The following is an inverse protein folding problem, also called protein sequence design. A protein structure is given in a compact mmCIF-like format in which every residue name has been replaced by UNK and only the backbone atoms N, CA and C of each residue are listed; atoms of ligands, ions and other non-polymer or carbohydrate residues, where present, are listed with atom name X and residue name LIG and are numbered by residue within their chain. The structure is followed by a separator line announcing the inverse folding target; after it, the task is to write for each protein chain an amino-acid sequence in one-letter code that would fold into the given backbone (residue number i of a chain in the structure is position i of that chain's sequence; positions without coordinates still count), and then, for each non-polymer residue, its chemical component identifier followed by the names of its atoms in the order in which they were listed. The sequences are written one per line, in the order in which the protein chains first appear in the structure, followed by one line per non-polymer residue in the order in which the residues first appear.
data_IF_584388913227
#
_entry.id   IF_584388913227
#
_cell.length_a   1.000
_cell.length_b   1.000
_cell.length_c   1.000
_cell.angle_alpha   90.00
_cell.angle_beta   90.00
_cell.angle_gamma   90.00
#
_symmetry.space_group_name_H-M   'P 1'
#
loop_
_entity.id
_entity.type
_entity.pdbx_description
1 polymer ?
#
# COMPACT_ATOMS: atom_id res chain seq x y z
N UNK A 1 -34.99 -72.25 -14.43
CA UNK A 1 -35.37 -71.27 -12.79
C UNK A 1 -33.95 -70.29 -12.81
N UNK A 2 -32.68 -71.58 -12.48
CA UNK A 2 -31.63 -69.91 -12.14
C UNK A 2 -31.21 -69.72 -13.56
N UNK A 3 -31.07 -69.51 -14.41
CA UNK A 3 -30.72 -68.92 -15.80
C UNK A 3 -31.47 -67.80 -16.26
N UNK A 4 -32.77 -67.55 -15.65
CA UNK A 4 -33.38 -66.04 -15.52
C UNK A 4 -33.11 -65.30 -14.22
N UNK A 5 -32.29 -65.45 -13.54
CA UNK A 5 -31.83 -64.98 -12.18
C UNK A 5 -30.85 -63.70 -12.59
N UNK A 6 -29.53 -65.05 -13.15
CA UNK A 6 -28.42 -64.20 -13.47
C UNK A 6 -28.50 -63.08 -14.76
N UNK A 7 -29.50 -63.20 -15.70
CA UNK A 7 -29.64 -62.45 -16.67
C UNK A 7 -29.95 -61.31 -16.33
N UNK A 8 -31.66 -61.21 -14.92
CA UNK A 8 -32.09 -60.42 -14.72
C UNK A 8 -30.58 -59.12 -13.88
N UNK A 9 -29.83 -60.03 -12.96
CA UNK A 9 -28.91 -59.01 -12.21
C UNK A 9 -27.95 -58.44 -13.36
N UNK A 10 -27.63 -59.33 -14.43
CA UNK A 10 -26.67 -58.73 -15.36
C UNK A 10 -27.26 -57.54 -15.90
N UNK A 11 -28.07 -57.24 -16.49
CA UNK A 11 -29.28 -55.99 -16.54
C UNK A 11 -29.50 -55.18 -15.51
N UNK A 12 -29.48 -55.30 -14.32
CA UNK A 12 -29.28 -54.73 -13.54
C UNK A 12 -28.09 -53.83 -13.05
N UNK A 13 -27.07 -54.80 -13.53
CA UNK A 13 -25.73 -54.06 -13.12
C UNK A 13 -25.57 -53.16 -14.32
N UNK A 14 -25.68 -53.29 -15.63
CA UNK A 14 -25.60 -52.50 -16.66
C UNK A 14 -26.45 -51.28 -16.68
N UNK A 15 -28.01 -51.35 -16.06
CA UNK A 15 -28.58 -50.24 -15.87
C UNK A 15 -27.44 -49.07 -14.77
N UNK A 16 -27.47 -50.05 -13.48
CA UNK A 16 -26.72 -49.35 -12.60
C UNK A 16 -25.63 -48.40 -13.14
N UNK A 17 -24.22 -49.25 -14.04
CA UNK A 17 -23.12 -48.53 -14.34
C UNK A 17 -23.58 -47.57 -15.52
N UNK A 18 -24.53 -47.71 -16.20
CA UNK A 18 -25.24 -46.34 -17.17
C UNK A 18 -25.55 -45.50 -16.03
N UNK A 19 -25.75 -45.50 -14.98
CA UNK A 19 -26.78 -44.65 -14.55
C UNK A 19 -26.07 -43.21 -13.59
N UNK A 20 -24.70 -44.71 -13.53
CA UNK A 20 -23.43 -43.30 -12.74
C UNK A 20 -22.23 -42.86 -13.99
N UNK A 21 -22.35 -43.64 -14.61
CA UNK A 21 -21.85 -42.76 -16.04
C UNK A 21 -22.32 -41.71 -16.01
N UNK A 22 -23.80 -41.47 -16.27
CA UNK A 22 -24.85 -40.21 -16.53
C UNK A 22 -24.64 -39.64 -15.32
N UNK A 23 -24.50 -39.67 -14.12
CA UNK A 23 -24.39 -39.31 -13.53
C UNK A 23 -22.94 -38.18 -13.28
N UNK A 24 -21.72 -38.91 -13.19
CA UNK A 24 -20.45 -38.23 -13.71
C UNK A 24 -20.47 -37.40 -14.61
N UNK A 25 -20.14 -37.74 -16.11
CA UNK A 25 -20.29 -37.38 -17.23
C UNK A 25 -21.75 -35.45 -17.00
N UNK A 26 -22.94 -36.05 -16.45
CA UNK A 26 -23.46 -34.21 -16.11
C UNK A 26 -22.48 -33.42 -14.72
N UNK A 27 -22.15 -34.05 -13.70
CA UNK A 27 -21.57 -33.38 -12.92
C UNK A 27 -19.88 -32.73 -13.43
N UNK A 28 -19.15 -33.40 -14.69
CA UNK A 28 -18.30 -32.93 -15.09
C UNK A 28 -18.65 -31.57 -16.19
N UNK A 29 -19.47 -32.25 -16.83
CA UNK A 29 -20.16 -31.07 -17.44
C UNK A 29 -20.87 -29.82 -17.28
N UNK A 30 -21.26 -29.79 -15.28
CA UNK A 30 -21.54 -28.21 -14.78
C UNK A 30 -20.20 -27.90 -14.33
N UNK A 31 -19.17 -28.40 -14.24
CA UNK A 31 -18.02 -27.82 -13.45
C UNK A 31 -17.34 -27.62 -14.33
N UNK A 32 -17.32 -27.99 -15.54
CA UNK A 32 -16.84 -27.10 -16.91
C UNK A 32 -17.28 -26.36 -17.31
N UNK A 33 -18.71 -25.85 -17.02
CA UNK A 33 -19.43 -25.26 -17.93
C UNK A 33 -19.58 -23.65 -16.47
N UNK A 34 -19.47 -24.11 -15.24
CA UNK A 34 -18.98 -23.15 -14.08
C UNK A 34 -17.97 -22.72 -14.43
N UNK A 35 -16.47 -23.28 -14.84
CA UNK A 35 -15.11 -22.71 -15.30
C UNK A 35 -15.28 -21.70 -16.40
N UNK A 36 -16.18 -22.32 -17.14
CA UNK A 36 -16.08 -21.43 -18.72
C UNK A 36 -16.90 -19.61 -18.27
N UNK A 37 -17.56 -19.86 -17.64
CA UNK A 37 -18.10 -18.76 -17.18
C UNK A 37 -17.63 -17.93 -16.17
N UNK A 38 -16.48 -18.10 -15.73
CA UNK A 38 -15.88 -16.99 -14.83
C UNK A 38 -14.34 -17.10 -15.70
N UNK A 39 -13.94 -18.14 -16.69
CA UNK A 39 -13.00 -17.80 -17.60
C UNK A 39 -13.37 -16.79 -18.85
N UNK A 40 -14.33 -16.47 -19.13
CA UNK A 40 -15.34 -15.75 -19.96
C UNK A 40 -15.68 -14.44 -19.19
N UNK A 41 -15.47 -14.26 -17.93
CA UNK A 41 -16.02 -12.94 -17.02
C UNK A 41 -14.36 -12.74 -16.79
N UNK A 42 -13.39 -13.21 -16.46
CA UNK A 42 -12.30 -12.62 -16.58
C UNK A 42 -11.97 -12.19 -17.89
N UNK A 43 -11.74 -13.04 -18.74
CA UNK A 43 -11.71 -12.01 -20.28
C UNK A 43 -11.80 -10.81 -20.21
N UNK A 44 -13.46 -10.70 -20.19
CA UNK A 44 -14.32 -9.26 -20.43
C UNK A 44 -13.71 -8.32 -19.59
N UNK A 45 -13.26 -8.55 -18.20
CA UNK A 45 -12.75 -7.33 -17.60
C UNK A 45 -11.48 -7.11 -17.60
N UNK A 46 -10.61 -8.06 -18.38
CA UNK A 46 -8.80 -7.42 -18.84
C UNK A 46 -9.63 -7.16 -20.11
N UNK A 47 -10.27 -7.09 -21.01
CA UNK A 47 -10.48 -6.51 -22.28
C UNK A 47 -11.47 -4.92 -21.89
N UNK A 48 -12.36 -5.23 -20.70
CA UNK A 48 -12.82 -3.86 -20.40
C UNK A 48 -12.10 -2.74 -20.09
N UNK A 49 -10.86 -3.27 -18.87
CA UNK A 49 -10.12 -2.90 -18.54
C UNK A 49 -8.39 -2.11 -19.14
N UNK A 50 -8.45 -2.61 -20.25
CA UNK A 50 -7.18 -2.69 -20.90
C UNK A 50 -8.05 -1.62 -22.42
N UNK A 51 -9.06 -1.77 -22.40
CA UNK A 51 -9.94 -1.05 -24.16
C UNK A 51 -11.08 0.39 -23.53
N UNK A 52 -10.91 0.43 -22.13
CA UNK A 52 -12.25 1.51 -21.68
C UNK A 52 -11.72 2.02 -20.66
N UNK A 53 -10.44 1.90 -20.00
CA UNK A 53 -10.32 2.17 -18.62
C UNK A 53 -10.09 3.81 -18.24
N UNK A 54 -9.75 4.47 -17.38
CA UNK A 54 -9.97 5.86 -16.86
C UNK A 54 -9.05 5.96 -16.00
N UNK A 55 -8.85 4.77 -15.38
CA UNK A 55 -7.38 5.15 -14.70
C UNK A 55 -6.68 5.63 -14.23
N UNK A 56 -5.52 5.72 -15.95
CA UNK A 56 -4.84 7.02 -16.40
C UNK A 56 -4.61 8.17 -16.04
N UNK A 57 -5.86 8.62 -16.67
CA UNK A 57 -6.58 9.98 -17.06
C UNK A 57 -6.73 10.39 -15.68
N UNK A 58 -7.25 9.58 -14.90
CA UNK A 58 -7.41 10.07 -13.29
C UNK A 58 -6.36 10.13 -12.80
N UNK A 59 -5.50 8.92 -12.66
CA UNK A 59 -3.98 9.37 -12.18
C UNK A 59 -3.20 10.45 -12.86
N UNK A 60 -2.95 11.03 -13.78
CA UNK A 60 -2.75 11.84 -14.55
C UNK A 60 -3.19 13.50 -13.64
N UNK A 61 -3.98 13.46 -13.07
CA UNK A 61 -4.60 14.46 -12.82
C UNK A 61 -4.66 14.79 -11.29
N UNK A 62 -4.60 13.66 -10.74
CA UNK A 62 -4.19 13.13 -9.28
C UNK A 62 -2.80 13.97 -9.30
N UNK A 63 -1.83 13.10 -10.15
CA UNK A 63 -0.54 13.71 -10.06
C UNK A 63 -0.19 14.95 -10.35
N UNK A 64 -0.23 15.30 -12.00
CA UNK A 64 -0.23 16.56 -12.50
C UNK A 64 -0.77 17.92 -12.44
N UNK A 65 -2.24 17.72 -11.93
CA UNK A 65 -2.77 19.21 -11.58
C UNK A 65 -2.71 18.93 -10.09
N UNK A 66 -2.76 18.26 -9.39
CA UNK A 66 -2.90 18.37 -7.73
C UNK A 66 -1.96 18.12 -6.87
N UNK A 67 -1.02 16.94 -7.39
CA UNK A 67 0.31 16.43 -7.08
C UNK A 67 0.24 16.49 -5.85
N UNK A 68 1.36 16.65 -4.72
CA UNK A 68 1.61 16.11 -3.17
C UNK A 68 0.67 16.58 -2.29
N UNK A 69 0.37 15.74 -1.81
CA UNK A 69 -1.12 15.40 -0.86
C UNK A 69 -1.16 15.40 0.44
N UNK A 70 -0.05 15.62 1.11
CA UNK A 70 -0.16 14.96 2.48
C UNK A 70 -1.41 15.20 3.17
N UNK A 71 -1.98 14.53 4.04
CA UNK A 71 -3.15 14.62 4.74
C UNK A 71 -3.09 15.90 5.64
N UNK A 72 -4.24 16.53 5.52
CA UNK A 72 -4.51 18.29 6.12
C UNK A 72 -3.72 19.02 5.30
N UNK A 73 -3.18 18.42 4.07
CA UNK A 73 -2.92 20.07 3.11
C UNK A 73 -4.23 20.11 2.21
N UNK A 74 -4.35 21.69 1.50
CA UNK A 74 -4.79 21.73 0.72
C UNK A 74 -5.24 20.82 -0.80
N UNK A 75 -4.44 20.44 -0.76
CA UNK A 75 -4.37 19.42 -1.93
C UNK A 75 -4.78 18.23 -1.49
N UNK A 76 -4.57 17.80 -0.37
CA UNK A 76 -4.85 16.95 0.06
C UNK A 76 -6.84 16.79 0.28
N UNK A 77 -7.48 17.76 0.41
CA UNK A 77 -8.76 18.53 0.30
C UNK A 77 -9.29 18.11 -1.64
N UNK A 78 -8.13 18.77 -2.29
CA UNK A 78 -8.44 19.02 -3.81
C UNK A 78 -9.02 17.49 -3.94
N UNK A 79 -7.67 16.45 -3.84
CA UNK A 79 -7.85 15.17 -4.27
C UNK A 79 -9.35 14.40 -3.63
N UNK A 80 -10.10 14.84 -2.44
CA UNK A 80 -10.97 14.46 -1.90
C UNK A 80 -12.37 15.00 -3.35
N UNK A 81 -12.42 16.02 -2.87
CA UNK A 81 -13.65 17.03 -4.33
C UNK A 81 -13.20 15.88 -5.46
N UNK A 82 -11.82 16.29 -6.10
CA UNK A 82 -11.81 15.06 -7.44
C UNK A 82 -12.39 13.61 -7.58
N UNK A 83 -11.54 12.69 -6.20
CA UNK A 83 -12.33 12.26 -6.77
C UNK A 83 -13.49 11.21 -6.29
N UNK A 84 -14.07 12.00 -5.33
CA UNK A 84 -15.91 12.11 -5.21
C UNK A 84 -16.32 12.36 -6.43
N UNK A 85 -16.33 13.17 -7.27
CA UNK A 85 -16.71 13.91 -8.43
C UNK A 85 -16.14 12.58 -9.68
N UNK A 86 -15.26 12.21 -9.55
CA UNK A 86 -15.03 11.54 -10.81
C UNK A 86 -16.31 10.02 -10.87
N UNK A 87 -16.12 9.37 -8.84
CA UNK A 87 -17.14 8.60 -8.89
C UNK A 87 -18.54 8.85 -8.94
N UNK A 88 -18.81 9.87 -8.92
CA UNK A 88 -20.68 10.21 -9.21
C UNK A 88 -20.54 10.30 -10.52
N UNK A 89 -19.32 10.51 -11.54
CA UNK A 89 -20.05 10.13 -12.97
C UNK A 89 -20.36 8.83 -13.62
N UNK A 90 -19.57 7.86 -12.68
CA UNK A 90 -19.45 6.27 -12.87
C UNK A 90 -21.41 5.49 -12.60
N UNK A 91 -22.68 6.77 -11.99
CA UNK A 91 -23.47 6.69 -12.17
C UNK A 91 -23.73 4.93 -10.43
N UNK A 92 -22.36 5.45 -9.72
CA UNK A 92 -22.84 4.16 -8.55
C UNK A 92 -24.24 4.50 -7.98
N UNK A 93 -24.21 3.68 -7.12
CA UNK A 93 -25.39 3.65 -5.99
C UNK A 93 -25.63 5.29 -5.04
N UNK A 94 -24.55 5.06 -4.16
CA UNK A 94 -23.86 6.17 -3.34
C UNK A 94 -22.80 6.19 -3.36
N UNK A 95 -22.78 8.10 -3.57
CA UNK A 95 -21.21 8.05 -2.89
C UNK A 95 -21.35 9.30 -2.12
N UNK A 96 -20.53 9.25 -1.18
CA UNK A 96 -20.29 10.28 0.15
C UNK A 96 -18.78 10.44 0.58
N UNK A 97 -18.42 11.45 1.76
CA UNK A 97 -17.52 11.71 2.35
C UNK A 97 -17.49 11.17 3.58
N UNK A 98 -16.63 10.77 4.00
CA UNK A 98 -16.67 10.06 5.43
C UNK A 98 -15.73 11.26 6.48
N UNK A 99 -16.23 11.79 7.63
CA UNK A 99 -14.82 12.53 8.12
C UNK A 99 -14.52 12.28 8.85
N UNK A 100 -12.93 12.43 8.64
CA UNK A 100 -12.21 12.65 9.44
C UNK A 100 -10.79 13.44 10.16
N UNK A 101 -10.55 13.07 11.09
CA UNK A 101 -9.24 14.74 12.00
C UNK A 101 -8.42 14.12 11.69
N UNK A 102 -7.36 14.63 10.88
CA UNK A 102 -5.83 14.21 10.44
C UNK A 102 -5.04 15.50 10.59
N UNK A 103 -3.90 15.01 10.87
CA UNK A 103 -2.69 15.36 11.75
C UNK A 103 -2.04 16.48 11.15
N UNK A 104 -1.76 17.66 11.02
CA UNK A 104 -1.36 18.34 9.80
C UNK A 104 0.11 18.54 10.22
N UNK A 105 1.51 18.52 9.21
CA UNK A 105 2.43 18.57 9.27
C UNK A 105 2.58 18.84 8.01
N UNK A 106 3.84 20.19 8.12
CA UNK A 106 3.99 21.00 7.35
C UNK A 106 5.69 20.96 6.95
N UNK A 107 6.41 20.91 6.03
CA UNK A 107 7.78 20.67 5.71
C UNK A 107 8.48 21.90 6.22
N UNK A 108 7.80 23.15 5.25
CA UNK A 108 8.36 24.18 5.51
C UNK A 108 9.13 24.51 4.04
N UNK A 109 10.48 25.12 4.13
CA UNK A 109 11.09 25.41 3.36
C UNK A 109 12.33 24.31 3.08
N UNK A 110 13.05 24.34 1.43
CA UNK A 110 13.27 22.80 1.19
C UNK A 110 14.72 23.02 2.32
N UNK A 111 15.18 21.40 2.58
CA UNK A 111 16.38 21.59 3.55
C UNK A 111 17.21 21.35 2.83
N UNK A 112 18.55 21.84 3.35
CA UNK A 112 20.09 21.82 3.09
C UNK A 112 20.71 21.32 4.58
N UNK A 113 21.74 20.35 3.36
CA UNK A 113 22.89 19.94 3.93
C UNK A 113 24.27 20.40 3.78
N UNK A 114 25.31 19.81 4.63
CA UNK A 114 26.44 19.78 4.53
C UNK A 114 27.43 18.80 4.93
N UNK A 115 28.41 17.74 4.22
CA UNK A 115 29.34 17.37 5.14
C UNK A 115 30.63 18.41 5.20
N UNK A 116 30.53 18.68 6.43
CA UNK A 116 31.93 19.46 7.18
C UNK A 116 33.08 18.76 7.09
N UNK A 117 34.29 18.76 6.17
CA UNK A 117 35.02 18.08 6.01
C UNK A 117 36.08 18.86 6.33
N UNK A 118 36.63 19.64 7.18
CA UNK A 118 37.84 20.39 7.68
C UNK A 118 37.61 21.81 6.88
N UNK A 119 38.09 22.09 5.47
CA UNK A 119 38.15 23.49 5.09
C UNK A 119 36.71 23.31 3.97
N UNK A 120 36.83 21.93 3.92
CA UNK A 120 35.43 21.64 2.63
C UNK A 120 34.07 21.62 3.20
N UNK A 121 33.12 22.27 2.47
CA UNK A 121 31.95 22.18 2.80
C UNK A 121 31.19 20.82 1.13
N UNK A 122 30.90 20.07 1.42
CA UNK A 122 30.18 19.41 0.42
C UNK A 122 28.36 19.30 0.96
N UNK A 123 27.97 19.74 -0.09
CA UNK A 123 26.20 19.74 0.17
C UNK A 123 25.95 18.11 -0.52
N UNK A 124 24.93 17.90 0.56
CA UNK A 124 23.69 16.32 -0.04
C UNK A 124 22.56 16.66 0.14
N UNK A 125 22.19 15.65 -1.01
CA UNK A 125 20.57 16.04 -0.65
C UNK A 125 20.00 15.16 0.53
N UNK A 126 19.04 16.19 1.11
CA UNK A 126 18.79 15.56 2.15
C UNK A 126 16.39 15.63 2.53
N UNK A 127 15.90 15.37 2.88
CA UNK A 127 14.55 15.11 3.59
C UNK A 127 14.11 15.30 4.89
N UNK A 128 13.56 16.30 5.17
CA UNK A 128 12.73 16.18 6.68
C UNK A 128 12.26 14.65 6.88
N UNK A 129 12.08 13.61 8.07
CA UNK A 129 10.87 12.79 8.16
C UNK A 129 9.93 13.72 8.70
N UNK A 130 9.15 12.82 8.15
CA UNK A 130 7.68 13.11 9.02
C UNK A 130 7.52 13.22 10.09
N UNK A 131 6.81 13.93 10.71
CA UNK A 131 6.56 14.17 11.84
C UNK A 131 7.88 14.70 12.67
N UNK A 132 8.92 15.40 11.73
CA UNK A 132 10.07 15.63 12.53
C UNK A 132 9.96 17.34 12.73
N UNK A 133 10.78 18.05 13.78
CA UNK A 133 10.91 19.08 13.92
C UNK A 133 12.23 20.15 13.59
N UNK A 134 11.46 21.59 13.23
CA UNK A 134 12.80 22.20 12.92
C UNK A 134 14.20 22.19 13.94
N UNK A 135 15.28 22.50 12.88
CA UNK A 135 16.53 22.93 13.24
C UNK A 135 16.05 24.33 13.93
N UNK A 136 17.22 24.94 14.52
CA UNK A 136 16.75 26.16 14.71
C UNK A 136 17.27 27.25 13.37
N UNK A 137 17.28 28.26 13.88
CA UNK A 137 17.20 29.28 12.96
C UNK A 137 18.37 28.88 12.28
N UNK A 138 19.12 28.87 12.87
CA UNK A 138 21.08 28.90 12.00
C UNK A 138 21.30 27.51 11.18
N UNK A 139 20.42 26.27 11.64
CA UNK A 139 20.69 24.91 11.47
C UNK A 139 20.96 24.77 12.32
N UNK A 140 21.56 23.41 12.31
CA UNK A 140 22.37 22.49 13.20
C UNK A 140 23.39 22.21 12.44
N UNK A 141 24.45 21.95 13.50
CA UNK A 141 25.83 21.94 13.40
C UNK A 141 26.60 20.71 14.78
N UNK A 142 26.73 19.57 13.95
CA UNK A 142 27.14 18.55 15.65
C UNK A 142 28.07 17.74 14.82
N UNK A 143 29.24 16.95 15.35
CA UNK A 143 30.15 15.96 15.29
C UNK A 143 28.51 14.53 15.16
N UNK A 144 29.39 13.38 13.97
CA UNK A 144 28.73 12.17 13.60
C UNK A 144 29.03 11.42 14.13
N UNK A 145 27.96 10.24 14.55
CA UNK A 145 28.23 8.88 15.09
C UNK A 145 27.32 8.24 14.22
N UNK A 146 27.79 7.06 13.00
CA UNK A 146 27.77 6.10 12.50
C UNK A 146 26.83 4.87 13.34
N UNK A 147 26.02 4.44 12.88
CA UNK A 147 25.72 3.06 13.44
C UNK A 147 24.46 2.76 12.51
N UNK A 148 24.51 1.06 12.92
CA UNK A 148 24.08 -0.09 11.73
C UNK A 148 22.59 -0.28 12.71
N UNK A 149 21.84 0.27 13.64
CA UNK A 149 21.16 0.76 14.01
C UNK A 149 20.34 0.75 15.13
N UNK A 150 19.54 0.58 15.70
CA UNK A 150 19.12 1.01 17.00
C UNK A 150 19.74 0.03 18.15
N UNK A 151 20.18 -1.25 17.91
CA UNK A 151 20.83 -1.94 18.51
C UNK A 151 22.21 -1.67 18.58
N UNK A 152 23.00 -1.42 17.53
CA UNK A 152 24.24 -1.03 18.04
C UNK A 152 24.11 0.71 18.42
N UNK A 153 23.35 1.78 18.42
CA UNK A 153 23.32 2.47 19.25
C UNK A 153 23.12 2.82 20.87
N UNK A 154 22.58 1.71 21.47
CA UNK A 154 21.87 1.63 23.04
C UNK A 154 23.97 0.96 23.22
N UNK A 155 24.52 0.12 22.56
CA UNK A 155 26.03 -0.24 22.98
C UNK A 155 26.75 1.05 23.31
N UNK A 156 26.33 2.57 22.38
CA UNK A 156 27.34 3.50 22.39
C UNK A 156 27.38 4.04 23.90
N UNK A 157 25.91 4.08 24.67
CA UNK A 157 26.30 4.92 25.63
C UNK A 157 26.03 6.50 25.59
N UNK A 158 26.81 7.02 26.50
CA UNK A 158 27.12 8.19 26.43
C UNK A 158 28.25 8.66 25.85
N UNK A 159 28.57 8.29 24.76
CA UNK A 159 28.93 8.65 22.95
C UNK A 159 28.49 9.09 22.59
N UNK A 160 27.28 9.15 22.39
CA UNK A 160 25.95 9.62 21.78
C UNK A 160 25.56 11.18 22.05
N UNK A 161 26.13 11.20 23.28
CA UNK A 161 25.58 12.74 23.65
C UNK A 161 26.77 13.89 22.99
N UNK A 162 25.18 14.45 22.43
CA UNK A 162 25.66 16.33 21.61
C UNK A 162 26.40 15.91 20.72
N UNK A 163 25.87 14.67 19.97
CA UNK A 163 26.31 14.48 18.20
C UNK A 163 24.59 14.03 17.77
N UNK A 164 25.17 14.09 16.37
CA UNK A 164 23.95 13.88 15.22
C UNK A 164 24.23 11.76 15.21
N UNK A 165 23.25 11.41 15.69
CA UNK A 165 23.50 10.31 14.92
C UNK A 165 22.75 9.54 13.36
N UNK A 166 24.26 9.16 12.93
CA UNK A 166 24.01 9.09 11.53
C UNK A 166 23.52 7.45 11.40
N UNK A 167 22.29 6.83 11.03
CA UNK A 167 21.64 5.64 10.82
C UNK A 167 22.21 5.01 9.12
N UNK A 168 22.82 3.86 9.28
CA UNK A 168 23.40 3.76 8.12
C UNK A 168 23.14 2.30 7.62
N UNK A 169 22.27 1.60 8.08
CA UNK A 169 22.19 0.05 7.93
C UNK A 169 21.28 0.52 6.21
N UNK A 170 21.70 -0.47 5.66
CA UNK A 170 20.90 -0.21 3.89
C UNK A 170 20.10 -1.76 4.28
N UNK A 171 19.05 -1.67 3.12
CA UNK A 171 18.01 -2.33 2.60
C UNK A 171 18.93 -3.26 2.39
N UNK A 172 18.63 -4.95 2.58
CA UNK A 172 19.47 -6.15 2.16
C UNK A 172 19.45 -6.69 0.93
N UNK A 173 20.08 -6.46 0.12
CA UNK A 173 19.92 -6.85 -1.41
C UNK A 173 19.44 -8.08 -1.47
N UNK A 174 19.96 -9.28 -0.74
CA UNK A 174 20.22 -10.61 -1.15
C UNK A 174 18.52 -11.18 -1.06
N UNK A 175 17.30 -9.93 -0.63
CA UNK A 175 16.08 -10.09 -0.54
C UNK A 175 15.50 -10.38 -1.98
N UNK A 176 14.85 -11.34 -2.65
CA UNK A 176 14.01 -10.66 -3.81
C UNK A 176 12.65 -9.98 -4.16
N UNK A 177 12.08 -10.43 -2.85
CA UNK A 177 10.88 -9.37 -2.05
C UNK A 177 11.20 -8.35 -1.27
N UNK A 178 11.61 -7.63 -1.89
CA UNK A 178 12.06 -5.80 -1.73
C UNK A 178 11.53 -5.03 -0.20
N UNK A 179 10.44 -5.66 -0.14
CA UNK A 179 9.44 -5.15 1.04
C UNK A 179 9.89 -6.03 2.34
N UNK A 180 10.53 -7.09 2.41
CA UNK A 180 11.12 -7.66 3.38
C UNK A 180 12.68 -7.08 3.72
N UNK A 181 13.16 -6.51 2.57
CA UNK A 181 14.64 -5.51 3.04
C UNK A 181 14.16 -4.12 3.32
N UNK A 182 12.68 -3.89 3.24
CA UNK A 182 12.77 -2.52 3.45
C UNK A 182 11.96 -2.61 5.14
N UNK A 183 11.51 -3.70 5.48
CA UNK A 183 10.96 -3.93 6.88
C UNK A 183 12.28 -5.29 8.15
N UNK A 184 13.12 -4.73 7.01
CA UNK A 184 14.57 -5.18 7.75
C UNK A 184 15.50 -3.81 8.13
N UNK A 185 14.76 -2.45 7.65
CA UNK A 185 15.83 -1.64 8.23
C UNK A 185 14.51 -0.02 8.57
N UNK A 186 13.29 -0.51 8.47
CA UNK A 186 12.77 0.41 8.58
C UNK A 186 12.32 0.84 10.23
N UNK A 187 12.90 0.47 10.89
CA UNK A 187 12.95 0.65 12.40
C UNK A 187 13.52 1.95 12.76
N UNK A 188 15.06 1.88 12.29
CA UNK A 188 16.04 3.01 12.00
C UNK A 188 15.22 4.40 11.44
N UNK A 189 14.08 4.25 10.93
CA UNK A 189 13.71 5.54 10.57
C UNK A 189 12.18 5.92 11.07
N UNK A 190 11.49 5.11 11.71
CA UNK A 190 10.48 5.13 12.78
C UNK A 190 10.73 5.27 14.08
N UNK A 191 12.02 5.21 14.79
CA UNK A 191 12.20 4.48 16.03
C UNK A 191 13.00 5.00 16.35
N UNK A 192 14.72 5.24 15.14
CA UNK A 192 15.56 5.83 15.34
C UNK A 192 16.02 7.74 15.97
N UNK A 193 14.67 8.75 16.09
CA UNK A 193 15.18 9.91 16.57
C UNK A 193 14.94 10.11 18.25
N UNK A 194 13.53 8.83 18.33
CA UNK A 194 13.12 8.52 19.62
C UNK A 194 14.26 8.12 20.70
N UNK A 195 14.75 6.77 19.63
CA UNK A 195 15.93 5.97 21.08
C UNK A 195 17.07 6.96 20.74
N UNK A 196 17.82 7.32 19.81
CA UNK A 196 19.05 8.43 19.78
C UNK A 196 18.96 9.61 20.98
N UNK A 197 17.54 10.37 20.90
CA UNK A 197 17.12 11.32 21.43
C UNK A 197 17.49 11.04 23.49
N UNK A 198 16.55 9.91 23.65
CA UNK A 198 16.85 9.15 25.25
C UNK A 198 18.44 8.94 25.38
N UNK A 199 19.55 9.49 24.61
CA UNK A 199 20.95 8.94 24.80
C UNK A 199 21.36 10.98 24.61
N UNK A 200 20.82 11.66 24.34
CA UNK A 200 21.63 12.86 24.04
C UNK A 200 22.07 13.10 23.23
N UNK A 201 21.79 12.69 21.84
CA UNK A 201 21.75 12.99 20.63
C UNK A 201 20.67 14.29 20.18
N UNK A 202 21.45 15.49 19.38
CA UNK A 202 20.94 16.76 19.07
C UNK A 202 20.36 16.82 17.96
N UNK A 203 20.23 15.42 17.11
CA UNK A 203 19.88 15.60 15.52
C UNK A 203 19.91 14.03 14.81
N UNK A 204 19.21 13.38 13.93
CA UNK A 204 19.70 12.16 13.51
C UNK A 204 19.77 12.18 11.68
N UNK A 205 20.34 11.70 11.05
CA UNK A 205 20.37 11.45 9.93
C UNK A 205 19.88 10.00 9.63
N UNK A 206 19.41 9.32 8.35
CA UNK A 206 19.05 8.77 8.48
C UNK A 206 18.97 7.47 6.68
N UNK A 207 19.36 7.03 6.55
CA UNK A 207 19.71 6.17 5.16
C UNK A 207 18.45 6.11 4.31
N UNK A 208 18.01 6.63 3.42
CA UNK A 208 17.39 6.15 3.02
C UNK A 208 16.70 4.91 2.30
N UNK A 209 15.47 4.07 1.99
CA UNK A 209 15.14 2.62 2.08
C UNK A 209 15.23 2.68 0.79
N UNK A 210 16.17 2.64 0.29
CA UNK A 210 16.41 2.28 -1.39
C UNK A 210 17.42 1.21 -1.61
N UNK A 211 17.35 0.27 -2.78
CA UNK A 211 18.05 -0.43 -3.20
C UNK A 211 19.28 -0.01 -4.30
N UNK A 212 18.34 0.98 -5.05
CA UNK A 212 19.39 2.02 -5.65
C UNK A 212 20.47 2.62 -4.99
N UNK A 213 21.41 3.25 -5.94
CA UNK A 213 22.18 4.16 -5.56
C UNK A 213 21.70 5.63 -6.10
N UNK A 214 21.39 6.52 -5.64
CA UNK A 214 20.97 7.84 -6.18
C UNK A 214 20.85 8.80 -5.45
N UNK A 215 20.18 10.06 -5.58
CA UNK A 215 20.41 11.31 -5.28
C UNK A 215 19.14 12.10 -4.21
N UNK A 216 17.97 11.00 -4.64
CA UNK A 216 16.86 11.40 -3.89
C UNK A 216 16.54 10.56 -2.84
N UNK A 217 16.56 11.76 -1.34
CA UNK A 217 16.49 11.08 -0.38
C UNK A 217 14.86 10.71 0.11
N UNK A 218 14.37 9.59 0.53
CA UNK A 218 13.55 8.83 0.52
C UNK A 218 13.25 9.48 2.38
N UNK A 219 11.77 10.42 2.36
CA UNK A 219 11.13 11.12 3.58
C UNK A 219 10.33 9.20 4.10
N UNK A 220 9.19 9.55 4.69
CA UNK A 220 8.79 8.52 5.62
C UNK A 220 8.09 8.83 7.19
N UNK A 221 7.46 8.22 7.60
CA UNK A 221 6.78 8.94 8.98
C UNK A 221 7.90 8.24 10.40
N UNK A 222 8.27 9.06 10.86
CA UNK A 222 8.71 8.57 12.37
C UNK A 222 8.08 9.52 13.55
N UNK A 223 8.34 8.93 14.93
CA UNK A 223 7.55 8.46 15.85
C UNK A 223 8.35 8.87 17.23
N UNK A 224 8.30 9.98 17.96
CA UNK A 224 9.22 10.49 19.07
C UNK A 224 8.25 9.40 20.29
N UNK A 225 7.04 8.84 20.06
CA UNK A 225 6.60 7.86 21.00
C UNK A 225 5.83 8.14 22.55
N UNK A 226 6.27 8.16 23.21
CA UNK A 226 6.23 8.67 24.51
C UNK A 226 7.46 9.74 25.06
N UNK A 227 8.03 10.11 24.19
CA UNK A 227 8.69 11.51 24.63
C UNK A 227 8.57 12.71 24.52
N UNK A 228 8.59 13.50 25.69
CA UNK A 228 8.04 14.81 26.07
C UNK A 228 8.60 15.41 25.03
N UNK A 229 7.82 16.79 24.12
CA UNK A 229 7.89 17.71 22.97
C UNK A 229 9.34 18.28 23.10
N UNK A 230 9.57 18.58 24.57
CA UNK A 230 10.82 18.93 25.16
C UNK A 230 12.33 18.51 24.53
N UNK A 231 11.75 17.44 24.15
CA UNK A 231 13.23 16.45 24.14
C UNK A 231 13.25 15.88 22.20
N UNK A 232 12.67 16.68 21.85
CA UNK A 232 12.35 16.02 20.41
C UNK A 232 13.88 16.86 19.69
N UNK A 233 14.37 15.70 18.78
CA UNK A 233 15.52 15.85 18.04
C UNK A 233 15.14 16.23 16.64
N UNK A 234 15.45 17.43 15.82
CA UNK A 234 15.40 17.21 13.81
C UNK A 234 16.09 15.82 13.71
N UNK A 235 15.59 15.41 12.63
CA UNK A 235 15.18 13.91 12.00
C UNK A 235 15.06 14.12 10.31
N UNK A 236 16.43 13.36 9.61
CA UNK A 236 16.01 13.48 8.08
C UNK A 236 16.76 12.34 7.44
N UNK A 237 15.90 11.97 6.41
CA UNK A 237 16.62 11.47 5.74
C UNK A 237 17.96 11.94 4.86
N UNK A 238 18.68 11.18 4.08
CA UNK A 238 20.15 11.56 3.01
C UNK A 238 19.90 10.64 2.09
N UNK A 239 19.99 11.15 0.92
CA UNK A 239 20.20 10.46 -0.32
C UNK A 239 20.91 8.63 0.18
N UNK A 240 20.62 7.97 -1.09
CA UNK A 240 21.93 6.49 -1.03
C UNK A 240 23.55 7.24 -1.58
N UNK A 241 23.55 8.05 -2.16
CA UNK A 241 24.96 8.38 -2.67
C UNK A 241 25.44 9.65 -1.82
N UNK A 242 24.58 10.46 -0.54
CA UNK A 242 24.87 10.85 0.29
C UNK A 242 25.31 10.16 1.16
N UNK A 243 24.83 8.92 1.62
CA UNK A 243 25.42 8.09 2.94
C UNK A 243 26.34 7.40 2.50
N UNK A 244 26.60 6.78 1.38
CA UNK A 244 27.95 6.55 0.75
C UNK A 244 29.26 7.36 1.12
N UNK A 245 28.69 8.61 0.96
CA UNK A 245 29.88 9.50 1.18
C UNK A 245 30.01 10.29 1.90
N UNK A 246 29.26 10.21 2.80
CA UNK A 246 29.17 10.21 4.85
C UNK A 246 29.68 8.85 5.06
N UNK A 247 28.93 7.84 5.40
CA UNK A 247 30.22 6.85 6.00
C UNK A 247 31.75 6.75 5.49
N UNK A 248 31.73 7.09 3.98
CA UNK A 248 33.43 7.09 3.85
C UNK A 248 34.21 8.33 4.25
N UNK A 249 33.82 9.09 4.49
CA UNK A 249 33.90 10.57 4.96
C UNK A 249 34.62 10.55 6.19
N UNK A 250 33.57 9.75 6.99
CA UNK A 250 33.80 9.27 8.57
C UNK A 250 34.94 8.41 8.96
N UNK A 251 35.15 7.20 7.99
CA UNK A 251 35.97 6.23 8.14
C UNK A 251 37.78 7.53 8.07
N UNK A 252 37.17 8.35 6.90
CA UNK A 252 39.09 9.04 6.98
C UNK A 252 38.86 10.30 7.83
N UNK A 253 38.03 10.92 8.56
CA UNK A 253 37.75 11.76 9.54
C UNK A 253 36.84 11.37 10.51
N UNK A 254 36.88 11.27 12.01
CA UNK A 254 36.31 10.51 12.92
C UNK A 254 35.35 11.66 13.87
N UNK A 255 36.26 12.93 13.68
CA UNK A 255 35.42 13.85 14.20
C UNK A 255 34.91 14.85 13.22
N UNK A 256 34.57 14.73 11.58
CA UNK A 256 33.54 15.48 10.58
C UNK A 256 32.31 15.67 11.42
N UNK A 257 31.66 16.80 11.31
CA UNK A 257 30.90 17.37 11.48
C UNK A 257 29.82 17.42 10.36
N UNK A 258 28.82 17.58 10.45
CA UNK A 258 27.29 17.73 9.72
C UNK A 258 26.20 19.03 9.84
N UNK A 259 25.91 19.26 9.03
CA UNK A 259 25.24 20.75 9.28
C UNK A 259 24.53 20.15 8.39
N UNK A 260 22.46 20.83 9.45
CA UNK A 260 21.56 20.65 8.35
C UNK A 260 20.53 21.30 8.82
N UNK A 261 19.69 22.09 7.91
CA UNK A 261 18.50 23.10 8.24
C UNK A 261 17.15 22.28 7.65
N UNK A 262 16.73 22.28 8.77
CA UNK A 262 14.96 21.91 7.84
C UNK A 262 14.09 22.70 9.09
N UNK A 263 12.72 23.12 8.02
CA UNK A 263 11.76 23.71 9.11
C UNK A 263 10.33 23.87 9.45
N UNK A 264 10.15 22.21 9.56
CA UNK A 264 9.00 21.60 9.64
C UNK A 264 8.53 22.05 10.48
N UNK A 265 7.08 21.96 10.48
CA UNK A 265 6.31 22.13 12.20
C UNK A 265 5.00 21.27 12.30
N UNK A 266 4.93 20.73 13.24
CA UNK A 266 3.03 19.76 13.43
C UNK A 266 2.37 21.18 13.66
N UNK A 267 1.16 21.07 13.02
CA UNK A 267 -0.20 21.97 13.29
C UNK A 267 -0.98 21.09 13.80
N UNK A 268 -2.46 22.02 14.59
CA UNK A 268 -3.06 21.26 15.13
C UNK A 268 -3.47 20.83 14.00
N UNK A 269 -4.84 19.43 14.42
CA UNK A 269 -5.37 18.05 13.43
C UNK A 269 -6.41 19.51 13.03
N UNK A 270 -6.65 19.01 11.74
CA UNK A 270 -7.77 19.04 10.39
C UNK A 270 -8.50 18.26 10.47
N UNK A 271 -10.04 18.75 10.21
CA UNK A 271 -11.30 17.78 9.46
C UNK A 271 -10.42 17.63 7.61
N UNK A 272 -10.85 16.28 7.52
CA UNK A 272 -10.83 15.54 6.60
C UNK A 272 -11.82 14.96 5.66
N UNK A 273 -11.14 13.74 5.14
CA UNK A 273 -12.41 12.80 4.61
C UNK A 273 -11.77 11.16 3.71
N UNK A 274 -12.38 9.88 4.02
CA UNK A 274 -12.29 9.01 3.19
C UNK A 274 -13.38 9.30 2.04
N UNK A 275 -13.14 9.01 0.69
CA UNK A 275 -13.98 9.15 -0.46
C UNK A 275 -14.53 7.81 -0.62
N UNK A 276 -15.90 7.60 -0.56
CA UNK A 276 -16.36 6.31 -0.33
C UNK A 276 -17.89 6.06 -1.45
N UNK A 277 -17.53 4.77 -2.43
CA UNK A 277 -17.92 4.74 -3.43
C UNK A 277 -18.88 2.99 -3.55
N UNK A 278 -20.35 2.93 -4.05
CA UNK A 278 -20.85 2.12 -3.90
C UNK A 278 -21.43 1.41 -5.05
N UNK A 279 -21.35 0.59 -5.47
CA UNK A 279 -22.66 -0.60 -6.41
C UNK A 279 -23.33 -1.42 -5.20
N UNK A 280 -24.53 -1.40 -4.84
CA UNK A 280 -25.40 -2.24 -4.39
C UNK A 280 -25.69 -3.09 -4.89
N UNK A 281 -25.71 -4.41 -3.83
CA UNK A 281 -25.62 -6.03 -4.32
C UNK A 281 -27.07 -6.36 -4.56
N UNK A 282 -27.25 -6.90 -5.39
CA UNK A 282 -28.70 -7.48 -5.97
C UNK A 282 -29.32 -8.38 -5.18
N UNK A 283 -28.13 -9.31 -4.47
CA UNK A 283 -28.87 -10.70 -3.41
C UNK A 283 -29.05 -10.34 -2.30
N UNK A 284 -27.26 -9.42 -2.02
CA UNK A 284 -27.38 -9.68 -0.26
C UNK A 284 -26.20 -8.17 -0.10
N UNK A 285 -27.47 -6.94 -0.28
CA UNK A 285 -27.28 -5.45 -0.04
C UNK A 285 -26.50 -5.11 0.87
N UNK A 286 -26.77 -5.74 2.41
CA UNK A 286 -26.26 -5.53 3.45
C UNK A 286 -24.90 -6.13 3.65
N UNK A 287 -24.29 -7.03 2.69
CA UNK A 287 -23.29 -7.49 2.86
C UNK A 287 -21.93 -6.90 2.59
N UNK A 288 -20.93 -6.64 2.77
CA UNK A 288 -20.27 -5.29 1.89
C UNK A 288 -18.69 -6.27 2.05
N UNK A 289 -18.31 -5.58 0.13
CA UNK A 289 -16.90 -6.44 -0.01
C UNK A 289 -15.96 -4.76 -0.49
N UNK A 290 -14.97 -4.87 -0.08
CA UNK A 290 -14.11 -3.47 0.28
C UNK A 290 -12.99 -3.25 -0.79
N UNK A 291 -13.06 -2.11 -1.54
CA UNK A 291 -11.22 -2.50 -2.49
C UNK A 291 -11.20 -1.15 -2.26
N UNK A 292 -9.85 -0.71 -2.21
CA UNK A 292 -9.45 0.71 -1.68
C UNK A 292 -7.64 0.58 -2.05
N UNK A 293 -7.36 1.87 -1.54
CA UNK A 293 -6.44 2.57 -1.56
C UNK A 293 -6.01 4.01 -0.67
N UNK A 294 -4.81 4.35 -0.37
CA UNK A 294 -4.42 5.51 -0.10
C UNK A 294 -4.86 6.61 -0.50
N UNK A 295 -5.68 7.80 -0.08
CA UNK A 295 -5.76 9.00 -1.28
C UNK A 295 -4.55 9.92 -0.71
N UNK A 296 -4.14 9.96 0.33
CA UNK A 296 -2.89 11.12 0.66
C UNK A 296 -1.51 10.21 0.29
N UNK A 297 -0.63 11.54 -0.04
CA UNK A 297 0.65 10.52 -0.35
C UNK A 297 1.87 11.42 0.43
N UNK A 298 3.19 11.21 0.39
CA UNK A 298 4.28 12.34 0.66
C UNK A 298 4.22 13.40 -0.05
N UNK A 299 5.22 14.58 0.23
CA UNK A 299 4.78 16.10 -0.41
C UNK A 299 5.83 16.70 -0.56
N UNK A 300 6.90 15.48 -0.89
CA UNK A 300 8.18 15.59 -1.68
C UNK A 300 7.49 15.51 -3.36
N UNK A 301 6.86 14.74 -3.62
CA UNK A 301 6.71 14.40 -5.06
C UNK A 301 5.50 13.89 -5.24
N UNK A 302 4.78 13.74 -6.36
CA UNK A 302 3.11 13.40 -7.33
C UNK A 302 2.33 12.52 -6.42
N UNK A 303 3.30 11.36 -5.67
CA UNK A 303 2.51 10.22 -5.24
C UNK A 303 2.16 9.50 -6.10
N UNK A 304 2.49 9.18 -6.92
CA UNK A 304 1.81 8.68 -8.65
C UNK A 304 1.85 7.03 -8.21
N UNK A 305 2.95 6.31 -7.62
CA UNK A 305 2.83 4.70 -7.14
C UNK A 305 2.53 5.17 -5.75
N UNK A 306 2.83 5.96 -4.93
CA UNK A 306 2.39 5.96 -3.65
C UNK A 306 1.09 7.07 -3.32
N UNK A 307 0.03 6.58 -2.86
CA UNK A 307 -0.52 5.63 -3.30
C UNK A 307 -1.76 5.95 -4.51
N UNK A 308 -1.68 7.01 -5.32
CA UNK A 308 -2.56 7.12 -6.33
C UNK A 308 -3.11 6.31 -7.82
N UNK A 309 -1.63 5.30 -7.73
CA UNK A 309 -2.12 3.90 -8.41
C UNK A 309 -3.21 2.96 -7.77
N UNK A 310 -3.09 2.89 -6.59
CA UNK A 310 -4.09 2.12 -5.51
C UNK A 310 -5.57 2.83 -5.61
N UNK A 311 -5.37 3.91 -5.17
CA UNK A 311 -6.73 4.42 -5.48
C UNK A 311 -6.87 4.78 -7.23
N UNK A 312 -6.52 4.99 -7.74
CA UNK A 312 -7.40 4.67 -8.85
C UNK A 312 -7.74 3.38 -9.66
N UNK A 313 -6.81 2.32 -9.48
CA UNK A 313 -7.06 1.18 -9.98
C UNK A 313 -8.59 0.51 -8.83
N UNK A 314 -8.19 0.81 -7.85
CA UNK A 314 -9.29 0.65 -6.80
C UNK A 314 -10.86 0.98 -7.29
N UNK A 315 -11.20 2.42 -7.96
CA UNK A 315 -11.91 3.05 -8.58
C UNK A 315 -12.34 2.08 -9.90
N UNK A 316 -11.50 2.26 -10.58
CA UNK A 316 -11.72 1.52 -11.76
C UNK A 316 -11.85 0.24 -12.02
N UNK A 317 -12.05 -0.70 -10.52
CA UNK A 317 -12.72 -2.10 -10.78
C UNK A 317 -14.49 -1.58 -10.78
N UNK A 318 -14.74 -0.91 -10.16
CA UNK A 318 -16.41 -0.21 -9.91
C UNK A 318 -16.43 0.02 -11.07
N UNK A 319 -15.83 0.77 -12.06
CA UNK A 319 -15.98 1.64 -13.31
C UNK A 319 -15.83 0.34 -14.19
N UNK A 320 -15.15 -0.50 -14.20
CA UNK A 320 -14.98 -2.06 -15.26
C UNK A 320 -16.62 -2.74 -14.82
N UNK A 321 -17.02 -3.03 -13.78
CA UNK A 321 -18.36 -3.75 -13.66
C UNK A 321 -19.30 -2.67 -14.00
N UNK A 322 -19.28 -1.96 -13.53
CA UNK A 322 -20.55 -0.15 -14.74
C UNK A 322 -20.34 -0.73 -16.51
N UNK A 323 -19.15 -0.71 -16.33
CA UNK A 323 -18.95 -0.72 -18.18
C UNK A 323 -19.49 -2.58 -18.95
N UNK A 324 -19.06 -3.51 -17.75
CA UNK A 324 -19.98 -4.86 -18.44
C UNK A 324 -20.97 -5.04 -17.73
N UNK A 325 -22.34 -3.87 -16.88
CA UNK A 325 -23.48 -4.15 -16.63
C UNK A 325 -23.29 -5.37 -15.64
N UNK A 326 -22.31 -5.30 -14.64
CA UNK A 326 -22.02 -6.33 -13.62
C UNK A 326 -22.71 -5.82 -12.98
N UNK A 327 -23.92 -7.05 -12.31
CA UNK A 327 -24.88 -7.06 -10.62
C UNK A 327 -24.22 -7.56 -9.75
N UNK A 328 -23.20 -7.48 -8.74
CA UNK A 328 -22.85 -8.08 -7.80
C UNK A 328 -23.77 -8.31 -6.64
N UNK A 329 -23.76 -9.62 -6.15
CA UNK A 329 -24.37 -10.43 -5.30
C UNK A 329 -24.67 -9.76 -4.33
N UNK A 330 -23.45 -8.97 -3.90
CA UNK A 330 -22.87 -8.17 -2.36
C UNK A 330 -22.63 -6.73 -2.62
N UNK A 331 -22.69 -5.96 -1.91
CA UNK A 331 -22.33 -4.71 -2.10
C UNK A 331 -20.92 -4.29 -2.32
N UNK A 332 -20.12 -4.13 -3.24
CA UNK A 332 -19.20 -3.52 -3.78
C UNK A 332 -18.85 -1.93 -3.39
N UNK A 333 -17.83 -1.70 -2.42
CA UNK A 333 -17.47 -0.57 -2.29
C UNK A 333 -16.10 -0.02 -2.20
N UNK A 334 -15.99 1.42 -3.04
CA UNK A 334 -14.46 1.64 -3.21
C UNK A 334 -14.26 2.47 -1.94
N UNK A 335 -13.32 2.48 -1.14
CA UNK A 335 -13.12 3.60 0.21
C UNK A 335 -11.59 3.88 -0.45
N UNK A 336 -11.40 5.35 -0.55
CA UNK A 336 -10.24 5.88 -0.94
C UNK A 336 -9.50 6.70 0.76
N UNK A 337 -9.10 6.01 1.44
CA UNK A 337 -8.35 6.11 2.70
C UNK A 337 -7.59 7.36 2.54
N UNK A 338 -7.40 8.03 3.97
CA UNK A 338 -7.39 9.41 4.27
C UNK A 338 -6.17 9.27 5.23
N UNK A 339 -5.15 9.93 5.37
CA UNK A 339 -3.56 9.58 6.33
C UNK A 339 -3.03 8.21 6.61
N UNK A 340 -2.94 7.10 5.71
CA UNK A 340 -2.26 6.51 6.06
C UNK A 340 -0.63 7.06 6.70
N UNK A 341 -0.18 7.49 6.02
CA UNK A 341 1.21 8.10 5.41
C UNK A 341 1.71 8.47 6.73
N UNK A 342 1.16 8.98 7.47
CA UNK A 342 1.19 9.48 8.72
C UNK A 342 0.25 9.29 10.19
N UNK A 343 -0.52 8.49 10.18
CA UNK A 343 -1.48 8.43 10.94
C UNK A 343 -2.20 7.12 10.93
N UNK A 344 -3.12 6.43 9.10
CA UNK A 344 -3.91 5.13 10.15
C UNK A 344 -4.89 6.07 10.53
N UNK A 345 -5.44 7.07 10.18
CA UNK A 345 -6.61 7.29 10.70
C UNK A 345 -7.66 6.96 10.04
N UNK A 346 -7.62 7.53 8.47
CA UNK A 346 -8.65 6.73 7.86
C UNK A 346 -9.19 5.69 7.75
N UNK A 347 -8.21 4.96 7.71
CA UNK A 347 -8.85 3.12 8.01
C UNK A 347 -9.58 2.59 9.40
N UNK A 348 -8.69 3.53 10.50
CA UNK A 348 -9.38 3.33 11.69
C UNK A 348 -10.79 3.80 11.85
N UNK A 349 -10.97 5.22 11.20
CA UNK A 349 -12.26 5.89 11.48
C UNK A 349 -13.42 4.40 10.48
N UNK A 350 -12.38 4.64 9.67
CA UNK A 350 -13.95 3.59 8.47
C UNK A 350 -14.34 2.34 9.61
N UNK A 351 -13.43 1.34 10.00
CA UNK A 351 -13.53 0.94 10.90
C UNK A 351 -14.92 1.00 12.16
N UNK A 352 -14.26 1.92 12.82
CA UNK A 352 -15.00 2.33 14.01
C UNK A 352 -16.63 2.83 13.37
N UNK A 353 -16.46 3.47 12.46
CA UNK A 353 -17.77 3.84 12.07
C UNK A 353 -19.06 2.21 11.35
N UNK A 354 -17.86 1.24 10.79
CA UNK A 354 -18.59 0.32 10.25
C UNK A 354 -18.90 -0.63 11.60
N UNK A 355 -17.93 -0.69 12.85
CA UNK A 355 -18.75 -1.33 13.66
C UNK A 355 -19.86 -0.70 14.71
N UNK A 356 -19.71 0.74 14.58
CA UNK A 356 -20.72 1.45 14.92
C UNK A 356 -22.32 1.40 14.74
N UNK A 357 -22.52 1.10 12.95
CA UNK A 357 -23.27 0.96 12.13
C UNK A 357 -24.01 -0.55 12.12
N UNK A 358 -22.79 -0.95 12.64
CA UNK A 358 -23.45 -3.09 12.25
C UNK A 358 -23.65 -3.60 10.74
N UNK A 359 -22.15 -2.65 10.46
CA UNK A 359 -21.68 -3.57 8.99
C UNK A 359 -21.46 -4.62 8.84
N UNK A 360 -22.36 -5.20 7.98
CA UNK A 360 -21.57 -6.60 7.31
C UNK A 360 -20.27 -6.66 6.70
N UNK A 361 -18.97 -6.72 6.97
CA UNK A 361 -17.93 -7.07 6.11
C UNK A 361 -17.50 -8.31 5.78
N UNK A 362 -17.19 -8.92 4.73
CA UNK A 362 -16.98 -10.27 4.34
C UNK A 362 -15.74 -10.46 3.45
N UNK A 363 -15.40 -9.05 2.86
CA UNK A 363 -13.65 -9.11 2.15
C UNK A 363 -13.24 -7.54 1.75
N UNK A 364 -11.99 -7.75 1.86
CA UNK A 364 -11.16 -6.38 1.69
C UNK A 364 -9.87 -6.24 1.01
N UNK A 365 -9.71 -6.00 0.10
CA UNK A 365 -8.83 -6.02 -1.18
C UNK A 365 -8.11 -4.59 -1.02
N UNK A 366 -6.98 -4.35 -1.04
CA UNK A 366 -6.02 -3.29 -1.12
C UNK A 366 -5.42 -3.16 -2.03
N UNK A 367 -4.73 -2.37 -2.60
CA UNK A 367 -3.42 -2.14 -4.01
C UNK A 367 -2.79 -0.55 -3.06
N UNK A 368 -1.45 -1.08 -2.65
CA UNK A 368 -0.48 0.23 -1.62
C UNK A 368 0.85 -0.56 -2.15
N UNK A 369 0.94 -0.66 -3.48
CA UNK A 369 2.61 -1.06 -3.65
C UNK A 369 2.77 -0.91 -4.98
N UNK A 370 2.58 0.36 -5.47
CA UNK A 370 3.14 1.02 -6.67
C UNK A 370 1.99 0.27 -7.88
N UNK A 371 1.94 0.89 -9.09
CA UNK A 371 1.22 0.87 -10.20
C UNK A 371 2.15 -0.14 -11.51
N UNK A 372 3.00 -0.72 -10.68
CA UNK A 372 3.83 -1.64 -11.30
C UNK A 372 2.76 -3.73 -12.29
N UNK A 373 3.83 -3.72 -12.81
CA UNK A 373 3.15 -5.28 -13.47
C UNK A 373 2.38 -6.02 -12.23
N UNK A 374 0.95 -6.58 -12.42
CA UNK A 374 0.79 -7.33 -10.96
C UNK A 374 1.30 -8.63 -11.24
N UNK A 375 1.45 -9.23 -10.35
CA UNK A 375 2.05 -10.36 -10.63
C UNK A 375 0.87 -11.78 -9.22
N UNK A 376 0.10 -11.18 -8.89
CA UNK A 376 -1.04 -11.38 -7.76
C UNK A 376 -1.32 -11.08 -6.33
N UNK A 377 -1.39 -11.82 -5.45
CA UNK A 377 -2.17 -11.52 -3.90
C UNK A 377 -1.67 -11.66 -2.72
N UNK A 378 -1.37 -11.25 -1.51
CA UNK A 378 -1.13 -11.45 -0.30
C UNK A 378 -2.49 -11.71 0.18
N UNK A 379 -2.24 -12.81 1.18
CA UNK A 379 -3.70 -13.13 1.87
C UNK A 379 -3.85 -13.09 3.26
N UNK A 380 -4.41 -12.38 4.18
CA UNK A 380 -4.88 -12.66 5.08
C UNK A 380 -6.24 -13.24 5.31
N UNK A 381 -5.77 -14.60 5.54
CA UNK A 381 -7.58 -15.74 5.56
C UNK A 381 -6.63 -17.02 6.28
N UNK A 382 -7.91 -17.65 6.62
CA UNK A 382 -8.03 -18.96 7.39
C UNK A 382 -7.30 -19.74 6.40
N UNK A 383 -7.33 -20.97 6.41
CA UNK A 383 -6.94 -22.23 5.94
C UNK A 383 -8.07 -23.00 4.77
N UNK A 384 -9.02 -22.66 5.06
CA UNK A 384 -10.37 -22.85 4.05
C UNK A 384 -10.61 -22.12 3.48
N UNK A 385 -10.68 -21.09 3.99
CA UNK A 385 -10.66 -19.64 2.87
C UNK A 385 -9.95 -19.87 1.74
N UNK A 386 -8.39 -19.68 2.56
CA UNK A 386 -7.13 -19.32 1.03
C UNK A 386 -6.90 -20.89 0.53
N UNK A 387 -7.17 -21.89 1.10
CA UNK A 387 -7.34 -23.25 0.41
C UNK A 387 -8.61 -22.99 -1.21
N UNK A 388 -9.87 -22.41 -1.05
CA UNK A 388 -10.58 -22.27 -1.82
C UNK A 388 -9.91 -20.81 -2.61
N UNK A 389 -9.35 -20.35 -2.31
CA UNK A 389 -8.80 -18.84 -3.50
C UNK A 389 -7.92 -19.56 -4.04
N UNK A 390 -7.07 -20.73 -3.56
CA UNK A 390 -6.40 -21.51 -4.33
C UNK A 390 -6.88 -22.33 -5.86
N UNK A 391 -8.02 -22.70 -5.44
CA UNK A 391 -8.71 -23.37 -6.75
C UNK A 391 -8.65 -22.51 -7.56
N UNK A 392 -9.10 -20.47 -7.67
CA UNK A 392 -9.06 -19.97 -8.86
C UNK A 392 -7.74 -19.61 -9.34
N UNK A 393 -6.27 -20.26 -8.80
CA UNK A 393 -5.00 -19.90 -9.55
C UNK A 393 -5.21 -19.73 -10.89
N UNK A 394 -5.60 -21.22 -11.85
CA UNK A 394 -5.05 -21.56 -12.93
C UNK A 394 -6.14 -20.29 -14.07
N UNK A 395 -7.14 -19.74 -13.68
CA UNK A 395 -8.04 -18.94 -13.92
C UNK A 395 -7.38 -17.55 -14.14
N UNK A 396 -6.15 -17.17 -13.50
CA UNK A 396 -5.03 -15.71 -13.40
C UNK A 396 -3.88 -16.09 -14.32
N UNK A 397 -3.59 -17.83 -14.57
CA UNK A 397 -2.56 -18.04 -14.98
C UNK A 397 -2.69 -17.18 -16.67
N UNK A 398 -3.37 -17.08 -17.94
CA UNK A 398 -2.93 -16.48 -19.04
C UNK A 398 -3.01 -14.71 -18.69
N UNK A 399 -3.29 -14.05 -17.84
CA UNK A 399 -2.45 -12.91 -17.10
C UNK A 399 -1.38 -12.47 -16.31
N UNK A 400 -0.43 -13.59 -16.54
CA UNK A 400 0.86 -14.15 -15.68
C UNK A 400 0.44 -13.25 -13.86
N UNK A 401 -1.02 -13.51 -13.63
CA UNK A 401 -0.74 -13.78 -11.86
C UNK A 401 -0.33 -15.07 -11.07
N UNK A 402 0.21 -14.98 -11.22
CA UNK A 402 0.72 -16.44 -10.35
C UNK A 402 1.11 -16.43 -8.73
N UNK A 403 1.42 -15.60 -7.99
CA UNK A 403 1.46 -15.35 -6.95
C UNK A 403 0.50 -15.39 -5.79
N UNK A 404 0.11 -16.41 -5.56
CA UNK A 404 -1.15 -16.22 -4.36
C UNK A 404 -0.55 -16.83 -3.19
N UNK A 405 -0.38 -16.27 -1.67
CA UNK A 405 0.59 -16.14 -0.86
C UNK A 405 -0.13 -15.58 0.63
N UNK A 406 -0.03 -16.50 1.56
CA UNK A 406 -0.39 -15.61 2.99
C UNK A 406 0.78 -14.74 3.46
N UNK A 407 -0.35 -13.69 3.96
CA UNK A 407 0.98 -12.23 4.14
C UNK A 407 -0.13 -11.10 4.31
N UNK A 408 0.62 -10.08 4.82
CA UNK A 408 -0.04 -8.80 5.04
C UNK A 408 -0.73 -8.89 3.47
N UNK A 409 -1.99 -8.13 3.96
CA UNK A 409 -3.07 -7.56 3.36
C UNK A 409 -2.50 -5.98 2.55
N UNK A 410 -2.61 -4.77 3.80
CA UNK A 410 -3.08 -3.52 3.68
C UNK A 410 -3.02 -2.94 5.19
N UNK A 411 -2.23 -1.78 4.71
CA UNK A 411 -2.24 -0.90 6.34
C UNK A 411 -3.71 -0.26 6.40
N UNK A 412 -4.55 -0.01 5.30
CA UNK A 412 -5.88 1.23 5.81
C UNK A 412 -7.17 -0.09 6.03
N UNK A 413 -6.67 -1.44 5.15
CA UNK A 413 -7.80 -2.76 5.47
C UNK A 413 -7.56 -3.42 7.00
N UNK A 414 -6.39 -3.45 7.43
CA UNK A 414 -5.83 -3.67 8.58
C UNK A 414 -6.95 -3.95 9.74
N UNK A 415 -7.24 -2.68 10.11
CA UNK A 415 -8.38 -2.23 11.23
C UNK A 415 -9.77 -3.28 11.21
N UNK A 416 -9.98 -3.81 10.12
CA UNK A 416 -11.57 -4.95 9.20
C UNK A 416 -10.87 -6.12 10.42
N UNK A 417 -9.86 -6.75 10.82
CA UNK A 417 -9.52 -7.18 11.07
C UNK A 417 -10.60 -7.93 12.68
N UNK A 418 -11.30 -7.01 13.11
CA UNK A 418 -12.25 -6.75 14.03
C UNK A 418 -13.42 -7.59 13.33
N UNK A 419 -13.75 -7.83 12.30
CA UNK A 419 -14.77 -8.08 11.46
C UNK A 419 -14.15 -9.93 11.31
N UNK A 420 -13.42 -10.22 11.41
CA UNK A 420 -12.63 -11.39 11.10
C UNK A 420 -13.18 -11.87 10.16
N UNK A 421 -12.66 -11.48 8.46
CA UNK A 421 -12.62 -11.04 7.18
C UNK A 421 -11.85 -11.66 6.82
N UNK A 422 -11.73 -11.96 4.80
CA UNK A 422 -10.81 -12.09 4.58
C UNK A 422 -10.13 -11.13 4.27
N UNK A 423 -8.99 -10.79 4.13
CA UNK A 423 -8.33 -9.25 3.32
C UNK A 423 -7.30 -10.10 2.52
N UNK A 424 -7.07 -9.24 1.13
CA UNK A 424 -6.24 -9.37 0.31
C UNK A 424 -5.23 -7.84 -0.08
N UNK A 425 -4.15 -8.25 -0.49
CA UNK A 425 -3.40 -7.07 -1.12
C UNK A 425 -2.85 -7.60 -2.43
N UNK A 426 -2.82 -6.49 -3.53
CA UNK A 426 -2.52 -6.41 -5.01
C UNK A 426 -0.89 -6.58 -4.46
N UNK A 427 -0.82 -7.44 -5.30
CA UNK A 427 0.96 -7.64 -5.11
C UNK A 427 1.19 -7.30 -6.83
N UNK A 428 2.15 -6.35 -7.41
CA UNK A 428 3.06 -6.04 -8.53
C UNK A 428 4.24 -6.60 -7.93
N UNK A 429 4.98 -6.12 -9.24
CA UNK A 429 6.13 -6.61 -9.55
C UNK A 429 7.18 -5.42 -8.38
N UNK A 430 7.82 -5.74 -7.44
CA UNK A 430 8.45 -4.81 -6.53
C UNK A 430 10.14 -4.24 -6.35
N UNK A 431 10.39 -4.70 -7.58
CA UNK A 431 11.90 -4.60 -7.68
C UNK A 431 12.09 -2.81 -8.04
N UNK A 432 11.45 -2.54 -8.60
CA UNK A 432 11.48 -1.38 -8.08
C UNK A 432 10.51 0.03 -7.89
N UNK A 433 9.78 -0.36 -7.20
CA UNK A 433 8.98 -0.37 -5.62
C UNK A 433 9.73 1.36 -5.03
N UNK A 434 10.90 0.59 -4.22
CA UNK A 434 11.77 1.68 -3.79
C UNK A 434 12.33 2.55 -4.04
N UNK A 435 12.51 2.46 -5.73
CA UNK A 435 13.34 3.04 -6.28
C UNK A 435 11.85 5.02 -6.37
N UNK A 436 11.16 4.50 -6.14
CA UNK A 436 10.18 5.72 -5.75
C UNK A 436 9.50 6.26 -4.64
N UNK A 437 9.26 5.09 -4.51
CA UNK A 437 8.69 5.36 -2.33
C UNK A 437 9.28 6.14 -1.56
N UNK A 438 8.02 6.96 -1.51
CA UNK A 438 8.47 8.44 -0.50
C UNK A 438 9.61 9.26 -1.20
N UNK A 439 10.12 9.43 -2.43
CA UNK A 439 11.40 9.95 -3.10
C UNK A 439 10.26 11.23 -4.19
N UNK A 440 11.29 12.05 -4.05
CA UNK A 440 11.09 13.27 -5.11
C UNK A 440 10.73 12.76 -6.37
N UNK A 441 11.14 11.80 -7.14
CA UNK A 441 11.35 11.00 -8.11
C UNK A 441 9.67 10.03 -8.35
N UNK A 442 8.45 10.08 -7.57
CA UNK A 442 7.78 9.36 -7.29
C UNK A 442 6.65 10.20 -8.28
N UNK A 443 6.72 10.71 -9.47
CA UNK A 443 5.77 11.28 -10.41
C UNK A 443 5.41 10.49 -11.48
N UNK A 444 4.30 10.83 -12.25
CA UNK A 444 3.50 10.66 -12.94
C UNK A 444 4.33 9.97 -14.59
N UNK A 445 5.55 10.44 -15.00
CA UNK A 445 6.03 9.71 -16.13
C UNK A 445 6.40 8.53 -15.76
N UNK A 446 6.78 7.86 -13.90
CA UNK A 446 7.50 6.63 -14.22
C UNK A 446 6.34 5.71 -14.01
N UNK A 447 5.02 6.30 -14.25
CA UNK A 447 3.53 5.24 -14.39
C UNK A 447 3.94 4.55 -16.36
N UNK A 448 3.80 3.51 -15.97
CA UNK A 448 3.14 2.77 -17.41
C UNK A 448 2.17 2.46 -17.50
N UNK A 449 1.54 3.40 -18.55
CA UNK A 449 -0.20 3.15 -18.25
C UNK A 449 -0.66 1.33 -17.94
N UNK A 450 0.10 0.82 -18.77
CA UNK A 450 -0.12 -0.97 -19.17
C UNK A 450 -0.49 -1.64 -18.51
N UNK A 451 0.89 -1.35 -17.35
CA UNK A 451 0.52 -2.00 -15.96
C UNK A 451 -0.40 -1.41 -14.86
N UNK A 452 -0.54 -0.21 -14.64
CA UNK A 452 -1.85 -0.05 -13.77
C UNK A 452 -2.79 -0.43 -14.31
N UNK A 453 -3.36 -0.66 -15.61
CA UNK A 453 -4.37 -0.87 -16.35
C UNK A 453 -5.07 -2.34 -15.89
N UNK A 454 -3.73 -3.13 -15.85
CA UNK A 454 -3.60 -4.39 -15.54
C UNK A 454 -3.88 -5.03 -14.11
N UNK A 455 -3.15 -3.90 -12.94
CA UNK A 455 -3.52 -4.26 -12.01
C UNK A 455 -5.08 -4.00 -11.07
N UNK A 456 -5.46 -3.14 -12.20
CA UNK A 456 -7.06 -2.99 -11.92
C UNK A 456 -8.06 -3.92 -12.53
N UNK A 457 -7.59 -4.29 -13.47
CA UNK A 457 -8.22 -5.42 -13.89
C UNK A 457 -7.66 -6.57 -13.20
N UNK A 458 -6.36 -7.08 -12.96
CA UNK A 458 -6.27 -8.40 -11.56
C UNK A 458 -7.25 -7.82 -10.47
N UNK A 459 -7.53 -6.93 -9.81
CA UNK A 459 -8.30 -6.73 -8.62
C UNK A 459 -9.67 -7.10 -9.02
N UNK A 460 -10.17 -6.24 -10.10
CA UNK A 460 -11.79 -6.57 -10.69
C UNK A 460 -11.77 -7.63 -10.50
N UNK A 461 -11.07 -8.94 -11.20
CA UNK A 461 -11.04 -10.33 -11.44
C UNK A 461 -11.11 -10.82 -10.20
N UNK A 462 -10.63 -10.46 -8.97
CA UNK A 462 -10.42 -11.06 -7.69
C UNK A 462 -11.80 -11.09 -6.85
N UNK A 463 -11.91 -9.84 -6.97
CA UNK A 463 -13.63 -9.23 -6.58
C UNK A 463 -14.85 -10.06 -7.72
N UNK A 464 -15.18 -10.22 -8.52
CA UNK A 464 -15.68 -10.91 -8.95
C UNK A 464 -15.56 -12.33 -8.79
N UNK A 465 -14.44 -12.97 -8.78
CA UNK A 465 -14.36 -14.34 -7.75
C UNK A 465 -14.82 -14.70 -6.76
N UNK A 466 -14.71 -13.89 -5.61
CA UNK A 466 -15.14 -13.74 -4.49
C UNK A 466 -16.57 -12.99 -3.93
N UNK A 467 -17.47 -12.29 -5.11
CA UNK A 467 -18.77 -12.33 -5.20
C UNK A 467 -19.66 -13.33 -5.93
N UNK A 468 -18.63 -13.89 -6.72
CA UNK A 468 -20.00 -14.95 -6.82
C UNK A 468 -19.88 -16.47 -6.42
N UNK A 469 -18.40 -16.58 -5.71
CA UNK A 469 -18.53 -17.85 -5.17
C UNK A 469 -18.96 -17.99 -3.22
N UNK A 470 -18.42 -16.77 -3.16
CA UNK A 470 -18.84 -16.54 -1.53
C UNK A 470 -17.31 -16.94 -0.93
N UNK A 471 -17.44 -16.80 0.65
CA UNK A 471 -16.26 -17.08 1.48
C UNK A 471 -16.52 -18.58 2.29
N UNK A 472 -15.88 -19.36 2.77
CA UNK A 472 -16.38 -20.76 3.49
C UNK A 472 -16.84 -19.77 4.48
N UNK A 473 -18.09 -20.10 5.32
CA UNK A 473 -18.42 -19.62 6.77
C UNK A 473 -17.86 -20.82 7.98
#
# INVERSE_FOLDING_TARGET
LEKNSEIAQSINQIKMKKSILAGLVFLNGIVMVAQSKDEQMLKDIYKSGLTNAKCYDWLEHLSNKIGARLSGSDKAEKAVQYTKAQLETLGLDKVYLQEVMVPKWVRGEKETAFILDNKTKIAVPIAALGGSIATSKNGLTAELIEVQGIEELKTLGEKIKGKIVFYNRPMDPVNIETFKSYGGCVDQRYAGAKEAAKLGAVGTIVRSMNLRLDDFPHTGAQSYGDLPVSEYIPTAAISTNGAELLSKKLKSNPNLKFYFKQSCAQMEDVLSYNVVGEIKGSEHPETIMVVGGHLDSWDLADGSHDDGAGVVQSMEVLHIFKNLGYKPKNTIRVVLFMNEENGGRGGKKYEELAQLNKENHVFALESDSGGFSPRGFSFEADDANFNQILTWKNLFEPYLIHSFVKGHAGADIGPLSSFKIIKAGLKPDSQRYFDYHHALNDKFDAINKRELELGAATMASLMYLIDQNGIVK
#
